data_IF_794360141995
#
_entry.id   IF_794360141995
#
_cell.length_a   1.000
_cell.length_b   1.000
_cell.length_c   1.000
_cell.angle_alpha   90.00
_cell.angle_beta   90.00
_cell.angle_gamma   90.00
#
_symmetry.space_group_name_H-M   'P 1'
#
loop_
_entity.id
_entity.type
_entity.pdbx_description
1 polymer ?
#
# COMPACT_ATOMS: atom_id res chain seq x y z
N UNK A 1 36.17 25.19 -5.42
CA UNK A 1 35.03 25.45 -5.74
C UNK A 1 34.30 24.49 -6.51
N UNK A 2 33.34 23.23 -6.36
CA UNK A 2 32.73 23.04 -4.93
C UNK A 2 32.60 21.93 -4.90
N UNK A 3 32.84 20.60 -3.84
CA UNK A 3 32.32 19.52 -3.89
C UNK A 3 30.91 19.32 -3.57
N UNK A 4 30.16 18.77 -4.56
CA UNK A 4 28.76 18.49 -4.78
C UNK A 4 28.85 17.15 -3.67
N UNK A 5 28.71 17.06 -2.72
CA UNK A 5 28.25 16.25 -1.55
C UNK A 5 27.26 15.57 -1.94
N UNK A 6 27.24 14.18 -3.01
CA UNK A 6 25.96 13.35 -2.63
C UNK A 6 25.83 12.66 -1.46
N UNK A 7 25.20 13.37 -0.76
CA UNK A 7 24.67 12.78 0.40
C UNK A 7 23.82 11.82 0.03
N UNK A 8 24.65 10.88 -0.37
CA UNK A 8 23.81 9.57 -0.08
C UNK A 8 23.14 9.56 1.37
N UNK A 9 21.85 9.30 1.19
CA UNK A 9 20.89 8.98 2.17
C UNK A 9 20.99 7.74 2.49
N UNK A 10 22.31 7.06 2.84
CA UNK A 10 22.59 5.66 3.64
C UNK A 10 20.88 5.82 4.87
N UNK A 11 20.04 5.58 4.65
CA UNK A 11 19.03 5.13 5.73
C UNK A 11 19.23 4.58 6.49
N UNK A 12 20.08 4.69 7.83
CA UNK A 12 20.19 4.42 9.23
C UNK A 12 18.48 4.27 9.49
N UNK A 13 17.80 3.85 9.11
CA UNK A 13 15.86 3.83 9.22
C UNK A 13 15.94 2.72 10.49
N UNK A 14 15.93 3.66 11.59
CA UNK A 14 15.43 2.46 12.39
C UNK A 14 14.76 1.20 12.16
N UNK A 15 14.62 0.06 12.92
CA UNK A 15 14.11 -1.38 12.94
C UNK A 15 12.56 -0.98 12.30
N UNK A 16 11.56 -0.59 13.29
CA UNK A 16 10.27 -0.10 13.35
C UNK A 16 9.82 0.72 12.27
N UNK A 17 10.85 1.90 11.45
CA UNK A 17 10.24 2.52 10.51
C UNK A 17 10.72 1.73 8.92
N UNK A 18 11.56 0.76 9.19
CA UNK A 18 11.39 -0.26 7.97
C UNK A 18 10.58 -1.09 8.30
N UNK A 19 10.14 -1.50 9.26
CA UNK A 19 9.10 -2.73 9.64
C UNK A 19 7.65 -1.61 8.53
N UNK A 20 7.22 -0.42 9.42
CA UNK A 20 6.47 0.42 8.95
C UNK A 20 6.16 0.29 7.65
N UNK A 21 7.15 0.98 6.66
CA UNK A 21 7.79 1.01 5.24
C UNK A 21 7.14 -0.13 4.66
N UNK A 22 7.68 -1.58 4.93
CA UNK A 22 7.13 -2.36 4.46
C UNK A 22 5.76 -3.08 4.69
N UNK A 23 5.09 -2.63 6.02
CA UNK A 23 3.88 -3.14 6.07
C UNK A 23 3.04 -1.65 5.14
N UNK A 24 3.38 -0.85 4.59
CA UNK A 24 3.06 -0.28 3.90
C UNK A 24 2.70 -0.21 2.66
N UNK A 25 4.54 -0.57 2.02
CA UNK A 25 4.29 -1.50 0.41
C UNK A 25 3.35 -2.01 0.37
N UNK A 26 3.45 -3.42 1.37
CA UNK A 26 2.65 -4.38 1.08
C UNK A 26 0.67 -4.23 1.36
N UNK A 27 0.84 -3.57 1.43
CA UNK A 27 -1.00 -2.92 1.73
C UNK A 27 -1.48 -2.41 0.42
N UNK A 28 -0.79 -1.72 0.01
CA UNK A 28 -1.34 -1.37 -1.11
C UNK A 28 -1.31 -2.61 -2.48
N UNK A 29 -2.98 -2.23 -2.55
CA UNK A 29 -3.77 -2.85 -3.87
C UNK A 29 -3.06 -2.25 -5.23
N UNK A 30 -2.67 -2.64 -6.38
CA UNK A 30 -2.28 -1.86 -7.51
C UNK A 30 -3.29 -2.51 -8.54
N UNK A 31 -3.99 -1.27 -9.03
CA UNK A 31 -4.68 -1.81 -10.80
C UNK A 31 -4.28 -2.79 -11.97
N UNK A 32 -2.70 -2.77 -11.60
CA UNK A 32 -1.68 -3.54 -12.68
C UNK A 32 -1.23 -4.60 -11.68
N UNK A 33 -1.71 -5.21 -10.57
CA UNK A 33 -1.15 -6.29 -9.78
C UNK A 33 -2.49 -7.51 -10.54
N UNK A 34 -1.92 -8.74 -10.53
CA UNK A 34 -2.53 -9.81 -11.30
C UNK A 34 -2.52 -10.55 -9.75
N UNK A 35 -3.69 -10.98 -9.33
CA UNK A 35 -4.40 -11.71 -8.46
C UNK A 35 -4.91 -13.21 -8.69
N UNK A 36 -4.47 -14.05 -8.41
CA UNK A 36 -4.79 -15.47 -8.14
C UNK A 36 -6.41 -15.38 -8.10
N UNK A 37 -7.37 -15.03 -7.20
CA UNK A 37 -8.81 -14.72 -7.57
C UNK A 37 -8.95 -13.23 -7.87
N UNK A 38 -9.25 -12.93 -8.69
CA UNK A 38 -10.07 -11.39 -8.96
C UNK A 38 -10.54 -10.82 -7.77
N UNK A 39 -10.44 -9.28 -7.54
CA UNK A 39 -11.23 -8.48 -6.55
C UNK A 39 -12.41 -9.23 -6.57
N UNK A 40 -13.55 -8.69 -5.50
CA UNK A 40 -14.79 -8.71 -5.66
C UNK A 40 -15.12 -7.16 -5.91
N UNK A 41 -16.16 -7.08 -7.00
CA UNK A 41 -16.13 -5.48 -6.78
C UNK A 41 -17.75 -5.23 -6.56
N UNK A 42 -17.50 -4.77 -5.59
CA UNK A 42 -19.44 -3.83 -4.89
C UNK A 42 -18.95 -2.08 -5.74
N UNK A 43 -20.43 -1.87 -5.61
CA UNK A 43 -20.91 -0.23 -6.29
C UNK A 43 -21.73 -0.13 -4.89
N UNK A 44 -21.46 0.86 -4.51
CA UNK A 44 -22.50 1.64 -3.08
C UNK A 44 -22.43 2.87 -3.48
N UNK A 45 -23.45 3.67 -4.11
CA UNK A 45 -23.88 4.76 -4.28
C UNK A 45 -23.12 5.25 -5.58
N UNK A 46 -22.37 6.21 -5.68
CA UNK A 46 -21.11 6.80 -6.53
C UNK A 46 -19.99 6.44 -5.88
N UNK A 47 -19.41 5.34 -5.56
CA UNK A 47 -18.74 4.57 -4.95
C UNK A 47 -18.15 3.08 -5.55
N UNK A 48 -17.23 2.91 -5.88
CA UNK A 48 -16.43 1.50 -6.19
C UNK A 48 -15.60 1.08 -5.11
N UNK A 49 -15.86 -0.13 -4.97
CA UNK A 49 -14.72 -1.06 -3.92
C UNK A 49 -14.63 -1.94 -4.27
N UNK A 50 -13.03 -2.18 -4.45
CA UNK A 50 -12.71 -3.58 -4.88
C UNK A 50 -12.14 -3.95 -3.74
N UNK A 51 -12.23 -5.66 -3.26
CA UNK A 51 -11.62 -6.40 -2.23
C UNK A 51 -11.14 -7.55 -2.93
N UNK A 52 -9.94 -8.14 -2.10
CA UNK A 52 -9.42 -9.15 -2.35
C UNK A 52 -9.38 -9.86 -1.17
N UNK A 53 -10.93 -10.82 -0.45
CA UNK A 53 -11.44 -11.15 0.82
C UNK A 53 -13.35 -10.81 1.26
N UNK A 54 -13.39 -11.20 2.01
CA UNK A 54 -14.91 -11.29 1.94
C UNK A 54 -14.96 -9.35 2.81
N UNK A 55 -15.92 -8.71 2.81
CA UNK A 55 -16.57 -7.55 3.03
C UNK A 55 -17.42 -7.94 4.03
N UNK A 56 -17.36 -7.12 5.00
CA UNK A 56 -18.57 -7.47 6.34
C UNK A 56 -18.74 -5.87 6.83
N UNK A 57 -19.89 -5.41 6.71
CA UNK A 57 -20.28 -4.26 7.54
C UNK A 57 -21.54 -4.23 8.09
N UNK A 58 -21.77 -3.42 9.05
CA UNK A 58 -22.24 -3.16 10.20
C UNK A 58 -23.21 -2.01 9.83
N UNK A 59 -24.84 -2.66 9.23
CA UNK A 59 -25.82 -1.70 9.59
C UNK A 59 -26.41 -0.86 10.81
N UNK A 60 -25.80 -0.18 11.55
CA UNK A 60 -26.09 0.05 12.75
C UNK A 60 -27.60 0.01 13.25
#
# INVERSE_FOLDING_TARGET
MENERRTDPSLDMGPEECLLSNILSASQIRATDTYETPPQIIWIDNSTIATLGNFSASTG
#
